data_IF_917140337629
#
_entry.id   IF_917140337629
#
_cell.length_a   1.000
_cell.length_b   1.000
_cell.length_c   1.000
_cell.angle_alpha   90.00
_cell.angle_beta   90.00
_cell.angle_gamma   90.00
#
_symmetry.space_group_name_H-M   'P 1'
#
loop_
_entity.id
_entity.type
_entity.pdbx_description
1 polymer ?
#
# COMPACT_ATOMS: atom_id res chain seq x y z
N UNK A 1 15.66 3.12 1.17
CA UNK A 1 14.61 3.65 1.11
C UNK A 1 14.39 3.00 -0.89
N UNK A 2 14.17 2.58 -1.51
CA UNK A 2 14.38 2.41 -3.11
C UNK A 2 13.64 4.05 -4.16
N UNK A 3 14.74 4.70 -3.76
CA UNK A 3 14.16 6.01 -3.98
C UNK A 3 13.61 6.62 -5.34
N UNK A 4 14.08 5.67 -6.69
CA UNK A 4 13.55 6.04 -8.07
C UNK A 4 12.11 6.25 -7.96
N UNK A 5 11.66 5.06 -7.23
CA UNK A 5 10.03 5.03 -7.45
C UNK A 5 9.16 6.23 -6.53
N UNK A 6 9.88 6.93 -5.26
CA UNK A 6 9.24 7.27 -4.13
C UNK A 6 9.50 8.51 -4.79
N UNK A 7 10.91 9.17 -5.23
CA UNK A 7 11.54 10.49 -5.28
C UNK A 7 12.67 10.71 -5.87
N UNK A 8 13.03 12.22 -6.33
CA UNK A 8 14.31 12.40 -7.01
C UNK A 8 13.88 12.64 -8.75
N UNK A 9 14.89 12.94 -9.20
CA UNK A 9 15.01 13.54 -10.66
C UNK A 9 14.70 12.62 -11.78
N UNK A 10 14.59 11.16 -11.52
CA UNK A 10 14.04 10.94 -13.06
C UNK A 10 12.59 10.15 -12.20
N UNK A 11 11.95 10.83 -11.21
CA UNK A 11 10.18 11.10 -10.87
C UNK A 11 9.89 11.79 -11.64
N UNK A 12 10.68 13.11 -11.17
CA UNK A 12 10.48 14.51 -11.59
C UNK A 12 10.30 14.30 -13.16
N UNK A 13 11.24 13.70 -13.67
CA UNK A 13 11.38 14.19 -15.68
C UNK A 13 10.04 13.41 -15.75
N UNK A 14 9.79 11.97 -15.67
CA UNK A 14 8.77 11.30 -16.31
C UNK A 14 7.30 12.04 -16.00
N UNK A 15 7.38 12.76 -14.98
CA UNK A 15 5.86 13.36 -14.43
C UNK A 15 5.99 14.79 -15.55
N UNK A 16 6.82 14.94 -15.72
CA UNK A 16 6.73 17.11 -16.25
C UNK A 16 6.40 16.50 -17.58
N UNK A 17 7.17 16.09 -18.49
CA UNK A 17 7.34 15.76 -18.98
C UNK A 17 6.26 14.50 -19.88
N UNK A 18 5.14 13.82 -18.82
CA UNK A 18 4.02 13.82 -19.27
C UNK A 18 4.13 12.29 -20.13
N UNK A 19 4.89 11.36 -19.58
CA UNK A 19 5.55 10.37 -20.13
C UNK A 19 4.59 9.37 -20.80
N UNK A 20 3.38 9.52 -19.23
CA UNK A 20 2.34 9.23 -19.34
C UNK A 20 1.32 9.66 -18.98
N UNK A 21 0.28 9.15 -19.22
CA UNK A 21 -0.80 9.62 -18.98
C UNK A 21 -2.06 10.04 -17.51
N UNK A 22 -1.07 8.65 -16.92
CA UNK A 22 -1.37 8.37 -15.66
C UNK A 22 -0.40 8.44 -14.70
N UNK A 23 0.37 9.12 -13.96
CA UNK A 23 1.06 9.61 -12.89
C UNK A 23 1.67 7.97 -12.02
N UNK A 24 0.65 6.88 -11.84
CA UNK A 24 0.63 5.88 -11.52
C UNK A 24 1.35 4.89 -12.05
N UNK A 25 1.66 5.09 -13.54
CA UNK A 25 1.76 3.98 -14.60
C UNK A 25 3.40 3.65 -14.40
N UNK A 26 4.11 4.55 -13.98
CA UNK A 26 5.86 4.97 -13.95
C UNK A 26 5.87 3.83 -12.57
N UNK A 27 5.55 4.01 -11.74
CA UNK A 27 5.67 3.87 -10.07
C UNK A 27 5.57 2.60 -10.12
N UNK A 28 4.70 1.97 -10.95
CA UNK A 28 4.73 0.79 -11.14
C UNK A 28 5.43 0.07 -11.91
N UNK A 29 6.12 0.43 -12.86
CA UNK A 29 7.05 -0.24 -13.60
C UNK A 29 8.13 -1.03 -12.58
N UNK A 30 8.22 -2.24 -13.15
CA UNK A 30 9.97 -2.72 -12.76
C UNK A 30 10.68 -2.90 -13.55
N UNK A 31 11.59 -2.34 -12.29
CA UNK A 31 13.46 -2.05 -13.14
C UNK A 31 14.09 -3.19 -13.94
N UNK A 32 14.55 -3.40 -15.03
CA UNK A 32 15.21 -4.65 -15.78
C UNK A 32 16.70 -4.92 -14.62
N UNK A 33 17.12 -3.60 -14.41
CA UNK A 33 18.55 -3.92 -13.29
C UNK A 33 18.31 -3.67 -11.94
N UNK A 34 19.02 -3.65 -10.91
CA UNK A 34 18.85 -3.01 -9.52
C UNK A 34 19.05 -1.27 -9.85
N UNK A 35 18.68 -0.93 -8.68
CA UNK A 35 18.81 0.68 -8.70
C UNK A 35 20.25 1.21 -8.45
N UNK A 36 20.69 0.64 -8.15
CA UNK A 36 22.26 0.63 -8.15
C UNK A 36 22.37 1.23 -6.19
N UNK A 37 21.73 1.29 -5.51
CA UNK A 37 21.56 2.10 -3.86
C UNK A 37 22.54 0.94 -3.16
N UNK A 38 22.94 0.03 -3.17
CA UNK A 38 24.01 -0.92 -2.39
C UNK A 38 25.31 0.14 -2.58
N UNK A 39 25.64 1.45 -2.85
CA UNK A 39 26.41 1.85 -2.41
C UNK A 39 26.38 2.76 -1.19
N UNK A 40 24.90 3.66 -1.40
CA UNK A 40 25.20 4.53 -0.17
C UNK A 40 24.96 4.19 1.32
N UNK A 41 24.05 3.26 1.31
CA UNK A 41 24.12 2.84 2.49
C UNK A 41 25.51 2.05 2.90
N UNK A 42 26.17 1.96 2.05
CA UNK A 42 27.92 1.00 2.22
C UNK A 42 28.44 2.57 3.07
N UNK A 43 28.35 3.55 2.27
CA UNK A 43 28.80 5.26 2.43
C UNK A 43 28.63 5.54 4.15
N UNK A 44 27.18 5.36 4.31
CA UNK A 44 27.03 5.50 5.85
C UNK A 44 27.67 4.81 6.57
N UNK A 45 27.32 3.30 6.46
CA UNK A 45 28.05 2.39 7.35
C UNK A 45 29.38 2.36 7.27
N UNK A 46 30.01 2.91 6.15
CA UNK A 46 31.59 3.34 6.67
C UNK A 46 31.89 4.50 7.06
N UNK A 47 31.40 5.60 7.52
CA UNK A 47 31.37 7.03 7.98
C UNK A 47 31.23 6.61 9.10
N UNK A 48 30.38 5.34 10.14
CA UNK A 48 30.88 5.15 10.93
C UNK A 48 31.83 4.31 11.67
N UNK A 49 32.40 3.53 10.62
CA UNK A 49 33.83 2.91 11.06
C UNK A 49 34.61 3.74 10.90
N UNK A 50 35.29 4.64 11.63
CA UNK A 50 36.59 5.64 11.53
C UNK A 50 37.93 4.79 11.93
N UNK A 51 38.17 3.48 11.42
CA UNK A 51 39.20 2.64 12.26
C UNK A 51 39.59 1.13 11.92
N UNK A 52 39.66 0.83 10.25
CA UNK A 52 40.19 -0.22 8.99
C UNK A 52 40.88 0.68 8.42
N UNK A 53 42.13 0.61 8.35
CA UNK A 53 42.95 0.89 6.79
C UNK A 53 42.97 -0.02 5.95
N UNK A 54 42.72 0.87 4.88
CA UNK A 54 43.40 0.22 3.59
C UNK A 54 42.70 -0.90 2.90
N UNK A 55 41.18 -0.95 2.48
CA UNK A 55 40.76 -1.63 1.28
C UNK A 55 41.21 -1.36 0.27
N UNK A 56 41.63 -2.40 -0.85
CA UNK A 56 42.48 -1.99 -1.87
C UNK A 56 41.11 -1.75 -2.99
N UNK A 57 40.98 -0.51 -3.46
CA UNK A 57 40.19 -0.11 -4.16
C UNK A 57 40.17 -1.38 -5.69
N UNK A 58 41.24 -2.16 -5.63
CA UNK A 58 41.54 -2.75 -6.72
C UNK A 58 40.64 -4.10 -7.13
N UNK A 59 40.74 -4.84 -5.74
CA UNK A 59 39.69 -5.76 -5.25
C UNK A 59 37.92 -5.79 -5.50
N UNK A 60 37.93 -4.15 -5.33
CA UNK A 60 35.83 -4.15 -5.82
C UNK A 60 35.83 -3.87 -6.91
N UNK A 61 36.86 -4.12 -7.71
CA UNK A 61 36.67 -3.64 -9.21
C UNK A 61 36.56 -5.04 -10.33
N UNK A 62 37.14 -5.71 -9.45
CA UNK A 62 37.19 -7.76 -9.71
C UNK A 62 36.46 -8.47 -10.09
N UNK A 63 35.44 -7.96 -8.79
CA UNK A 63 34.19 -9.15 -7.94
C UNK A 63 32.88 -8.93 -8.37
N UNK A 64 32.81 -8.13 -9.16
CA UNK A 64 31.32 -7.42 -9.42
C UNK A 64 31.08 -6.63 -10.69
N UNK A 65 31.03 -8.00 -11.99
CA UNK A 65 31.02 -7.45 -12.89
C UNK A 65 29.74 -7.04 -12.81
N UNK A 66 28.79 -5.99 -12.38
CA UNK A 66 26.95 -5.41 -12.03
C UNK A 66 26.33 -4.89 -13.53
N UNK A 67 25.84 -5.51 -13.76
CA UNK A 67 25.29 -4.59 -14.97
C UNK A 67 25.25 -3.29 -14.27
N UNK A 68 25.22 -2.11 -15.29
CA UNK A 68 24.89 -0.80 -15.04
C UNK A 68 23.30 -0.71 -14.75
N UNK A 69 23.78 0.01 -13.42
CA UNK A 69 22.40 0.40 -12.50
C UNK A 69 21.60 1.74 -12.79
N UNK A 70 19.88 1.17 -13.03
CA UNK A 70 19.27 1.91 -13.56
C UNK A 70 19.99 3.47 -13.29
N UNK A 71 19.72 3.97 -12.02
CA UNK A 71 20.16 5.38 -11.68
C UNK A 71 21.68 5.61 -12.55
N UNK A 72 22.68 4.59 -12.08
CA UNK A 72 23.91 5.31 -12.82
C UNK A 72 23.44 5.81 -14.25
N UNK A 73 22.74 4.53 -14.99
CA UNK A 73 22.85 4.97 -16.37
C UNK A 73 21.93 6.03 -16.82
N UNK A 74 20.89 6.47 -15.60
CA UNK A 74 20.47 7.71 -16.58
C UNK A 74 21.08 9.35 -16.19
N UNK A 75 22.16 8.93 -15.18
CA UNK A 75 22.78 9.44 -15.07
C UNK A 75 23.80 10.35 -15.56
N UNK A 76 24.23 9.38 -16.26
CA UNK A 76 25.31 8.99 -17.40
C UNK A 76 24.47 9.34 -18.69
N UNK A 77 23.18 9.05 -18.94
CA UNK A 77 22.81 9.60 -19.96
C UNK A 77 22.44 11.07 -20.37
N UNK A 78 21.58 11.73 -19.23
CA UNK A 78 21.07 13.02 -18.94
C UNK A 78 21.98 13.82 -17.82
N UNK A 79 23.34 13.17 -17.35
CA UNK A 79 24.07 14.25 -16.92
C UNK A 79 23.46 15.03 -15.81
N UNK A 80 23.56 16.35 -15.35
CA UNK A 80 22.90 16.46 -14.29
C UNK A 80 21.95 18.04 -14.80
N UNK A 81 21.64 17.45 -15.95
CA UNK A 81 20.22 18.29 -16.76
C UNK A 81 19.47 18.42 -15.45
N UNK A 82 18.37 19.54 -15.51
CA UNK A 82 17.03 19.86 -14.77
C UNK A 82 16.01 18.91 -15.20
N UNK A 83 14.99 18.50 -14.88
CA UNK A 83 14.35 17.46 -15.05
C UNK A 83 13.16 18.17 -15.92
N UNK A 84 13.03 18.86 -16.47
CA UNK A 84 12.42 19.67 -17.40
C UNK A 84 13.17 20.00 -18.81
N UNK A 85 14.17 19.66 -18.52
CA UNK A 85 15.36 20.21 -20.00
C UNK A 85 15.40 18.93 -20.43
N UNK A 86 15.14 17.74 -20.02
CA UNK A 86 15.51 16.52 -20.75
C UNK A 86 14.36 16.03 -21.86
N UNK A 87 15.47 15.55 -22.88
CA UNK A 87 14.39 15.55 -23.97
C UNK A 87 13.40 14.35 -24.15
N UNK A 88 12.27 14.80 -24.13
CA UNK A 88 10.90 13.56 -24.00
C UNK A 88 11.23 12.35 -24.62
N UNK A 89 11.87 12.75 -25.95
CA UNK A 89 11.84 11.24 -26.76
C UNK A 89 13.29 10.27 -26.33
N UNK A 90 14.05 11.03 -26.10
CA UNK A 90 15.07 10.05 -25.05
C UNK A 90 14.76 9.37 -24.05
N UNK A 91 13.75 10.25 -23.02
CA UNK A 91 13.95 9.96 -21.45
C UNK A 91 12.61 8.19 -21.90
N UNK A 92 12.00 8.70 -23.21
CA UNK A 92 11.22 7.72 -23.46
C UNK A 92 11.73 6.21 -23.49
N UNK A 93 13.22 6.71 -24.58
CA UNK A 93 14.03 5.53 -24.92
C UNK A 93 14.10 5.08 -23.83
N UNK A 94 14.73 5.57 -22.85
CA UNK A 94 15.68 5.45 -21.61
C UNK A 94 14.93 4.55 -20.99
N UNK A 95 13.57 4.64 -20.59
CA UNK A 95 12.24 3.93 -19.77
C UNK A 95 12.13 2.82 -20.43
N UNK A 96 12.04 2.36 -21.80
CA UNK A 96 11.91 1.15 -22.31
C UNK A 96 13.16 0.42 -22.25
N UNK A 97 14.03 1.38 -22.24
CA UNK A 97 15.77 0.36 -22.41
C UNK A 97 16.04 -0.49 -21.05
N UNK A 98 15.09 0.46 -19.95
CA UNK A 98 15.96 -0.15 -18.26
C UNK A 98 14.67 -0.35 -17.27
N UNK A 99 13.35 -0.61 -18.46
CA UNK A 99 12.03 -0.72 -17.33
C UNK A 99 11.23 -1.35 -18.16
N UNK A 100 10.54 -3.11 -17.24
CA UNK A 100 9.68 -3.37 -17.74
C UNK A 100 8.00 -2.98 -17.70
N UNK A 101 7.00 -3.19 -18.63
CA UNK A 101 5.73 -2.69 -18.17
C UNK A 101 5.05 -3.19 -16.96
N UNK A 102 4.22 -2.38 -16.43
CA UNK A 102 3.46 -2.36 -15.01
C UNK A 102 2.89 -3.57 -15.18
N UNK A 103 2.79 -4.25 -13.87
CA UNK A 103 2.31 -5.92 -14.05
C UNK A 103 3.39 -7.24 -14.42
N UNK A 104 4.43 -6.31 -14.84
CA UNK A 104 5.68 -7.33 -15.04
C UNK A 104 5.90 -8.69 -13.98
N UNK A 105 5.76 -8.05 -12.78
CA UNK A 105 5.58 -8.89 -11.48
C UNK A 105 4.70 -9.68 -11.15
N UNK A 106 3.36 -9.48 -11.74
CA UNK A 106 2.35 -10.49 -11.39
C UNK A 106 1.79 -11.57 -12.29
N UNK A 107 1.29 -12.63 -11.73
CA UNK A 107 0.42 -13.75 -12.48
C UNK A 107 -0.41 -13.81 -12.53
N UNK A 108 -1.66 -14.40 -13.54
CA UNK A 108 -2.67 -14.79 -13.14
C UNK A 108 -2.96 -16.05 -12.38
N UNK A 109 -3.86 -15.62 -11.34
CA UNK A 109 -4.13 -16.96 -10.85
C UNK A 109 -5.76 -17.29 -11.01
N UNK A 110 -6.23 -18.80 -10.82
CA UNK A 110 -7.60 -19.39 -10.79
C UNK A 110 -7.58 -19.75 -8.87
N UNK A 111 -8.22 -19.26 -7.94
CA UNK A 111 -8.18 -19.84 -7.00
C UNK A 111 -8.65 -21.19 -7.14
N UNK A 112 -8.15 -21.82 -5.99
CA UNK A 112 -8.29 -23.44 -5.98
C UNK A 112 -10.14 -23.96 -5.09
N UNK A 113 -9.98 -23.06 -4.52
CA UNK A 113 -11.82 -23.39 -3.76
C UNK A 113 -12.73 -22.60 -4.76
N UNK A 114 -12.21 -22.12 -5.39
CA UNK A 114 -13.28 -21.11 -6.35
C UNK A 114 -14.59 -22.56 -7.44
N UNK A 115 -15.81 -22.31 -7.04
CA UNK A 115 -17.23 -22.96 -7.61
C UNK A 115 -17.52 -22.14 -8.36
N UNK A 116 -18.17 -22.66 -9.55
CA UNK A 116 -19.10 -21.66 -10.87
C UNK A 116 -20.23 -21.92 -9.97
N UNK A 117 -21.17 -22.34 -8.72
CA UNK A 117 -21.91 -22.47 -8.93
C UNK A 117 -22.03 -22.85 -7.06
N UNK A 118 -21.35 -21.55 -6.54
CA UNK A 118 -21.54 -21.66 -4.58
C UNK A 118 -23.20 -21.87 -4.02
N UNK A 119 -22.56 -22.46 -3.27
CA UNK A 119 -24.05 -23.00 -2.65
C UNK A 119 -24.80 -21.92 -1.95
N UNK A 120 -24.34 -20.93 -1.48
CA UNK A 120 -25.37 -19.47 -0.63
C UNK A 120 -25.69 -18.59 -2.14
N UNK A 121 -24.77 -18.53 -3.57
CA UNK A 121 -25.71 -17.81 -4.27
C UNK A 121 -26.60 -18.89 -4.95
N UNK A 122 -26.92 -20.26 -4.92
CA UNK A 122 -27.88 -20.40 -5.86
C UNK A 122 -29.32 -20.48 -4.88
N UNK A 123 -29.08 -20.14 -3.39
CA UNK A 123 -29.83 -20.18 -2.57
C UNK A 123 -31.15 -18.87 -2.92
N UNK A 124 -30.23 -17.82 -3.47
CA UNK A 124 -30.74 -16.50 -4.09
C UNK A 124 -32.11 -16.92 -4.77
N UNK A 125 -33.15 -16.65 -4.73
CA UNK A 125 -34.95 -16.86 -5.05
C UNK A 125 -34.88 -15.90 -6.43
N UNK A 126 -34.60 -14.64 -6.49
CA UNK A 126 -34.86 -14.10 -8.19
C UNK A 126 -33.59 -14.66 -8.54
N UNK A 127 -34.51 -14.80 -10.17
CA UNK A 127 -33.42 -15.63 -10.87
C UNK A 127 -32.25 -14.33 -12.18
N UNK A 128 -32.84 -13.31 -11.64
CA UNK A 128 -32.23 -12.20 -12.48
C UNK A 128 -30.67 -11.81 -11.09
N UNK A 129 -31.15 -12.00 -10.32
CA UNK A 129 -30.19 -11.29 -9.01
C UNK A 129 -29.23 -12.35 -8.58
N UNK A 130 -29.59 -13.72 -8.89
CA UNK A 130 -28.80 -14.86 -8.76
C UNK A 130 -27.52 -15.13 -9.78
N UNK A 131 -28.24 -14.69 -11.31
CA UNK A 131 -27.61 -14.43 -12.59
C UNK A 131 -25.87 -13.56 -12.16
N UNK A 132 -26.96 -12.21 -11.84
CA UNK A 132 -25.90 -11.26 -11.74
C UNK A 132 -24.49 -11.68 -10.25
N UNK A 133 -25.22 -12.32 -9.32
CA UNK A 133 -24.17 -12.28 -8.45
C UNK A 133 -23.34 -14.08 -8.88
N UNK A 134 -23.86 -14.65 -9.97
CA UNK A 134 -22.71 -15.82 -10.61
C UNK A 134 -21.86 -14.92 -11.31
N UNK A 135 -22.20 -13.91 -12.27
CA UNK A 135 -21.61 -13.21 -13.18
C UNK A 135 -20.38 -11.98 -12.19
N UNK A 136 -20.19 -11.72 -10.97
CA UNK A 136 -19.70 -11.31 -9.85
C UNK A 136 -18.88 -12.35 -9.64
N UNK A 137 -19.07 -14.07 -9.27
CA UNK A 137 -18.40 -14.54 -8.84
C UNK A 137 -17.12 -15.32 -10.07
N UNK A 138 -18.08 -14.70 -11.19
CA UNK A 138 -16.74 -14.94 -12.02
C UNK A 138 -15.39 -14.31 -12.23
N UNK A 139 -15.78 -13.00 -11.84
CA UNK A 139 -14.68 -12.05 -11.97
C UNK A 139 -13.37 -12.44 -10.90
N UNK A 140 -13.97 -13.22 -9.58
CA UNK A 140 -12.82 -13.91 -9.04
C UNK A 140 -11.59 -14.30 -9.40
N UNK A 141 -11.74 -15.02 -10.68
CA UNK A 141 -10.68 -15.66 -11.32
C UNK A 141 -9.69 -14.75 -12.28
N UNK A 142 -10.46 -13.66 -12.42
CA UNK A 142 -9.30 -12.51 -13.61
C UNK A 142 -8.76 -11.35 -12.52
N UNK A 143 -9.74 -11.01 -11.35
CA UNK A 143 -8.80 -10.27 -9.89
C UNK A 143 -7.89 -11.04 -9.53
N UNK A 144 -7.79 -12.38 -9.25
CA UNK A 144 -7.18 -13.19 -8.40
C UNK A 144 -5.22 -12.96 -9.21
N UNK A 145 -4.37 -12.53 -8.11
CA UNK A 145 -2.90 -12.24 -8.91
C UNK A 145 -2.16 -13.05 -7.93
N UNK A 146 -1.13 -13.78 -8.39
CA UNK A 146 0.17 -14.19 -7.39
C UNK A 146 1.21 -13.32 -8.05
N UNK A 147 1.81 -12.69 -6.89
CA UNK A 147 3.46 -12.00 -7.16
C UNK A 147 4.41 -13.22 -7.77
N UNK A 148 4.66 -13.09 -9.00
CA UNK A 148 6.10 -13.98 -9.35
C UNK A 148 7.19 -14.37 -8.43
N UNK A 149 7.39 -15.31 -7.86
CA UNK A 149 8.22 -15.96 -7.14
C UNK A 149 9.93 -15.61 -7.32
N UNK A 150 9.70 -15.51 -8.37
CA UNK A 150 11.23 -14.54 -8.36
C UNK A 150 11.66 -13.45 -8.44
N UNK A 151 10.36 -12.29 -8.41
CA UNK A 151 10.68 -11.12 -7.65
C UNK A 151 11.41 -10.91 -6.34
N UNK A 152 10.76 -11.95 -5.62
CA UNK A 152 11.70 -12.28 -4.18
C UNK A 152 13.43 -12.35 -4.23
N UNK A 153 13.67 -12.73 -5.07
CA UNK A 153 15.15 -12.20 -5.49
C UNK A 153 15.67 -11.13 -5.84
N UNK A 154 14.61 -10.38 -6.59
CA UNK A 154 14.90 -8.83 -7.03
C UNK A 154 13.80 -7.85 -6.18
N UNK A 155 13.44 -7.65 -5.29
CA UNK A 155 12.53 -6.98 -4.45
C UNK A 155 12.81 -5.57 -4.53
N UNK A 156 14.18 -4.93 -4.98
CA UNK A 156 14.80 -3.62 -5.02
C UNK A 156 14.19 -3.76 -6.36
N UNK A 157 13.74 -3.82 -7.25
CA UNK A 157 13.82 -3.74 -8.79
C UNK A 157 12.25 -3.28 -8.91
N UNK A 158 11.00 -3.59 -7.79
CA UNK A 158 9.64 -3.48 -7.87
C UNK A 158 9.03 -2.21 -6.47
N UNK A 159 8.55 -1.59 -6.87
CA UNK A 159 7.41 -1.01 -5.67
C UNK A 159 6.73 -2.10 -5.44
N UNK A 160 6.15 -2.52 -5.59
CA UNK A 160 5.50 -3.98 -5.41
C UNK A 160 6.19 -4.54 -3.84
N UNK A 161 5.32 -4.93 -2.67
CA UNK A 161 5.61 -5.27 -1.56
C UNK A 161 5.42 -6.95 -1.55
N UNK A 162 5.97 -7.80 -1.56
CA UNK A 162 5.98 -9.04 -2.01
C UNK A 162 4.93 -9.58 -0.67
N UNK A 163 4.25 -11.01 -1.24
CA UNK A 163 3.07 -11.31 -0.69
C UNK A 163 3.14 -12.95 -0.54
N UNK A 164 3.16 -13.57 0.59
CA UNK A 164 3.63 -15.02 0.46
C UNK A 164 2.28 -15.76 -0.51
N UNK A 165 0.90 -15.56 -0.26
CA UNK A 165 -0.37 -16.16 -0.90
C UNK A 165 -1.16 -15.12 -1.79
N UNK A 166 -1.64 -15.83 -2.68
CA UNK A 166 -2.35 -15.52 -3.61
C UNK A 166 -3.48 -14.36 -2.91
N UNK A 167 -3.77 -12.90 -3.97
CA UNK A 167 -4.52 -11.75 -3.26
C UNK A 167 -5.39 -11.81 -4.36
N UNK A 168 -6.23 -10.89 -3.94
CA UNK A 168 -7.41 -10.68 -4.81
C UNK A 168 -7.06 -8.72 -5.61
N UNK A 169 -7.13 -8.10 -6.30
CA UNK A 169 -7.56 -6.90 -6.88
C UNK A 169 -8.25 -6.28 -7.29
N UNK A 170 -8.48 -4.91 -6.37
CA UNK A 170 -9.64 -4.07 -6.72
C UNK A 170 -10.41 -4.33 -8.23
N UNK A 171 -9.26 -4.46 -9.21
CA UNK A 171 -9.17 -3.91 -10.91
C UNK A 171 -8.58 -2.39 -11.31
N UNK A 172 -8.40 -2.99 -12.80
CA UNK A 172 -8.45 -1.95 -13.54
C UNK A 172 -7.08 -1.47 -13.64
N UNK A 173 -6.75 0.04 -13.41
CA UNK A 173 -5.56 0.72 -12.47
C UNK A 173 -4.67 0.23 -11.47
N UNK A 174 -5.86 -0.43 -10.33
CA UNK A 174 -5.59 -0.87 -8.91
C UNK A 174 -4.91 -2.32 -9.05
N UNK A 175 -3.54 -2.79 -8.95
CA UNK A 175 -2.68 -3.66 -8.99
C UNK A 175 -1.92 -4.30 -8.16
N UNK A 176 -2.21 -4.02 -6.89
CA UNK A 176 -2.28 -4.31 -5.79
C UNK A 176 -3.47 -4.72 -4.96
N UNK A 177 -2.95 -5.25 -3.59
CA UNK A 177 -4.19 -5.36 -2.35
C UNK A 177 -4.33 -3.57 -2.30
N UNK A 178 -5.60 -3.19 -1.70
CA UNK A 178 -5.74 -2.21 -1.45
C UNK A 178 -6.55 -2.44 0.14
N UNK A 179 -5.61 -1.94 1.53
CA UNK A 179 -6.49 -2.27 2.97
C UNK A 179 -7.81 -2.11 3.04
N UNK A 180 -8.97 -1.37 2.91
CA UNK A 180 -10.13 -1.11 3.25
C UNK A 180 -11.15 -2.32 2.22
N UNK A 181 -10.49 -1.90 0.87
CA UNK A 181 -11.17 -2.83 -0.08
C UNK A 181 -11.23 -4.44 0.09
N UNK A 182 -10.28 -4.74 0.61
CA UNK A 182 -10.22 -6.51 1.15
C UNK A 182 -11.00 -6.98 1.68
N UNK A 183 -11.55 -6.21 3.02
CA UNK A 183 -12.92 -6.24 3.39
C UNK A 183 -13.80 -6.73 3.24
N UNK A 184 -14.52 -6.02 1.88
CA UNK A 184 -15.53 -6.06 1.03
C UNK A 184 -15.36 -7.00 0.06
N UNK A 185 -14.13 -7.32 -0.35
CA UNK A 185 -13.78 -8.46 -1.40
C UNK A 185 -13.69 -9.87 -0.21
N UNK A 186 -13.31 -9.78 0.60
CA UNK A 186 -13.64 -10.90 1.47
C UNK A 186 -14.99 -11.62 1.57
N UNK A 187 -15.74 -10.06 1.80
CA UNK A 187 -17.49 -10.84 2.47
C UNK A 187 -17.41 -11.26 1.30
N UNK A 188 -17.44 -10.90 0.15
CA UNK A 188 -18.02 -11.67 -1.32
C UNK A 188 -17.35 -13.07 -1.56
N UNK A 189 -16.23 -12.93 -0.84
CA UNK A 189 -15.67 -14.61 -1.20
C UNK A 189 -16.09 -15.92 0.26
N UNK A 190 -16.37 -15.19 1.35
CA UNK A 190 -17.39 -16.38 2.24
C UNK A 190 -18.61 -16.33 1.54
N UNK A 191 -19.21 -15.37 1.11
CA UNK A 191 -20.40 -15.87 0.29
C UNK A 191 -20.36 -16.77 -1.27
N UNK A 192 -18.95 -16.76 -1.62
CA UNK A 192 -18.67 -17.52 -2.86
C UNK A 192 -18.18 -19.06 -2.60
N UNK A 193 -18.13 -19.23 -1.20
CA UNK A 193 -18.12 -20.01 -0.53
C UNK A 193 -16.15 -20.35 -0.48
N UNK A 194 -15.39 -19.39 -1.14
CA UNK A 194 -13.93 -19.25 -1.12
C UNK A 194 -13.10 -19.19 0.31
N UNK A 195 -13.05 -20.27 1.32
CA UNK A 195 -12.75 -19.87 2.62
C UNK A 195 -11.21 -19.82 2.74
N UNK A 196 -10.86 -20.72 2.06
CA UNK A 196 -9.64 -20.86 1.19
C UNK A 196 -8.63 -19.60 1.37
N UNK A 197 -9.18 -18.69 0.09
CA UNK A 197 -8.66 -17.75 -0.48
C UNK A 197 -8.87 -16.79 0.39
N UNK A 198 -9.99 -16.32 0.67
CA UNK A 198 -10.33 -15.69 2.03
C UNK A 198 -9.50 -15.50 3.12
N UNK A 199 -8.84 -17.00 4.11
CA UNK A 199 -7.85 -17.20 4.56
C UNK A 199 -6.51 -16.75 4.70
N UNK A 200 -6.06 -17.01 3.13
CA UNK A 200 -4.84 -16.50 2.49
C UNK A 200 -4.67 -14.84 2.34
N UNK A 201 -5.79 -14.19 1.99
CA UNK A 201 -5.91 -12.96 1.96
C UNK A 201 -5.35 -12.60 3.49
N UNK A 202 -6.39 -12.72 4.15
CA UNK A 202 -5.67 -11.91 5.92
C UNK A 202 -4.29 -12.75 6.48
N UNK A 203 -3.99 -13.85 5.76
CA UNK A 203 -2.63 -14.32 6.22
C UNK A 203 -1.75 -13.11 5.46
N UNK A 204 -2.06 -13.14 4.53
CA UNK A 204 -1.14 -11.72 3.28
C UNK A 204 -0.99 -10.35 3.95
N UNK A 205 -2.02 -10.05 4.55
CA UNK A 205 -2.10 -8.78 5.37
C UNK A 205 -1.66 -9.10 6.69
N UNK A 206 -2.00 -10.39 7.72
CA UNK A 206 -1.13 -10.37 8.62
C UNK A 206 0.74 -10.44 8.36
N UNK A 207 1.30 -10.78 7.52
CA UNK A 207 2.50 -10.43 6.74
C UNK A 207 2.77 -9.02 6.97
N UNK A 208 2.04 -8.56 6.35
CA UNK A 208 2.00 -7.12 6.65
C UNK A 208 2.59 -6.25 7.91
N UNK A 209 1.82 -6.48 8.21
CA UNK A 209 1.65 -5.64 9.89
C UNK A 209 2.44 -6.48 10.42
N UNK A 210 3.43 -7.45 10.31
CA UNK A 210 4.74 -8.37 10.87
C UNK A 210 5.68 -7.54 10.49
N UNK A 211 6.25 -7.49 9.04
CA UNK A 211 7.07 -6.46 8.27
C UNK A 211 7.16 -5.56 8.61
N UNK A 212 5.68 -4.00 8.68
CA UNK A 212 5.86 -3.21 8.92
C UNK A 212 5.00 -2.44 10.19
N UNK A 213 4.46 -3.16 11.17
CA UNK A 213 3.41 -3.02 12.34
C UNK A 213 2.22 -2.64 11.69
N UNK A 214 1.84 -2.41 10.63
CA UNK A 214 0.49 -1.75 10.19
C UNK A 214 0.32 -2.38 8.58
N UNK A 215 -0.76 -2.07 8.20
CA UNK A 215 -1.16 -2.45 6.64
C UNK A 215 -0.86 -1.12 6.30
N UNK A 216 -0.26 -1.04 4.81
CA UNK A 216 -0.20 0.31 4.41
C UNK A 216 -1.27 0.38 3.25
N UNK A 217 -1.97 1.75 3.11
CA UNK A 217 -2.44 2.04 1.95
C UNK A 217 -2.50 0.60 0.51
N UNK A 218 -1.80 0.81 -0.03
CA UNK A 218 -1.83 -1.03 -0.47
C UNK A 218 -0.40 -1.24 -0.25
N UNK A 219 -0.67 -2.00 -1.28
CA UNK A 219 0.47 -3.14 -1.44
C UNK A 219 2.02 -2.59 -2.26
N UNK A 220 2.21 -0.91 -1.94
CA UNK A 220 3.21 -0.54 -2.71
C UNK A 220 3.95 -0.11 -1.91
N UNK A 221 5.34 -0.15 -1.94
CA UNK A 221 5.89 0.91 -1.03
C UNK A 221 6.08 2.42 -0.67
N UNK A 222 5.76 3.61 -1.69
CA UNK A 222 5.31 4.12 -2.18
C UNK A 222 3.74 4.98 -0.98
N UNK A 223 3.56 3.24 -0.50
CA UNK A 223 2.36 3.61 0.74
C UNK A 223 2.35 3.52 2.03
N UNK A 224 3.58 3.30 2.34
CA UNK A 224 4.55 2.61 3.78
C UNK A 224 4.45 4.29 4.66
N UNK A 225 3.72 4.89 4.27
CA UNK A 225 4.17 6.57 4.75
C UNK A 225 2.24 6.39 5.70
N UNK A 226 1.11 6.28 5.37
CA UNK A 226 0.06 5.72 5.17
C UNK A 226 -0.79 4.33 5.49
N UNK A 227 -1.69 4.29 6.18
CA UNK A 227 -2.73 3.21 6.41
C UNK A 227 -3.94 3.53 5.24
N UNK A 228 -4.79 2.70 5.79
CA UNK A 228 -6.56 3.01 4.95
C UNK A 228 -6.92 2.61 6.33
N UNK A 229 -8.39 2.83 6.47
CA UNK A 229 -9.44 2.64 7.42
C UNK A 229 -9.08 1.04 7.96
N UNK A 230 -8.90 0.82 9.25
CA UNK A 230 -8.17 0.05 9.86
C UNK A 230 -9.46 -1.47 9.93
N UNK A 231 -9.37 -2.62 9.31
CA UNK A 231 -10.74 -3.56 9.13
C UNK A 231 -10.18 -4.83 9.34
N UNK A 232 -8.53 -5.10 9.69
CA UNK A 232 -8.08 -6.46 9.93
C UNK A 232 -9.04 -7.26 10.94
N UNK A 233 -9.63 -6.51 11.85
CA UNK A 233 -10.42 -7.56 13.12
C UNK A 233 -11.38 -7.71 12.53
N UNK A 234 -12.34 -6.68 11.84
CA UNK A 234 -13.57 -7.20 10.98
C UNK A 234 -13.56 -8.49 10.23
N UNK A 235 -12.19 -8.12 9.73
CA UNK A 235 -12.08 -9.48 8.47
C UNK A 235 -11.87 -11.16 9.14
N UNK A 236 -11.20 -11.27 10.52
CA UNK A 236 -10.95 -12.18 10.91
C UNK A 236 -11.90 -12.19 11.95
N UNK A 237 -12.98 -11.54 12.04
CA UNK A 237 -14.27 -12.05 13.13
C UNK A 237 -14.99 -12.46 11.87
N UNK A 238 -15.45 -11.63 10.11
CA UNK A 238 -15.95 -12.46 9.37
C UNK A 238 -15.98 -13.92 9.17
N UNK A 239 -14.18 -13.90 9.61
CA UNK A 239 -13.95 -15.90 8.65
C UNK A 239 -13.84 -16.45 10.32
N UNK A 240 -13.77 -15.94 10.84
CA UNK A 240 -14.02 -17.03 12.57
C UNK A 240 -15.53 -17.20 12.45
N UNK A 241 -16.48 -16.03 12.27
CA UNK A 241 -17.73 -16.37 12.10
C UNK A 241 -18.42 -17.72 10.90
N UNK A 242 -17.84 -17.59 10.05
CA UNK A 242 -17.79 -18.52 9.23
C UNK A 242 -17.22 -20.12 8.84
N UNK A 243 -16.20 -19.86 10.13
CA UNK A 243 -15.81 -21.23 10.19
C UNK A 243 -15.49 -21.84 11.53
N UNK A 244 -15.63 -21.16 12.66
CA UNK A 244 -14.88 -21.17 14.08
C UNK A 244 -13.64 -21.85 14.42
N UNK A 245 -13.20 -21.05 13.34
CA UNK A 245 -11.37 -21.87 13.53
C UNK A 245 -10.44 -20.91 14.98
N UNK A 246 -10.86 -20.94 15.53
CA UNK A 246 -10.17 -20.83 16.98
C UNK A 246 -8.91 -20.86 16.56
N UNK A 247 -7.77 -22.02 16.37
CA UNK A 247 -6.79 -21.43 16.37
C UNK A 247 -6.30 -20.82 15.11
N UNK A 248 -6.50 -20.06 14.04
CA UNK A 248 -6.16 -19.34 13.63
C UNK A 248 -6.62 -17.79 13.83
N UNK A 249 -7.82 -17.70 14.91
CA UNK A 249 -8.11 -16.94 15.89
C UNK A 249 -6.38 -16.18 16.74
N UNK A 250 -6.21 -17.61 17.46
CA UNK A 250 -5.08 -17.51 18.39
C UNK A 250 -4.23 -17.13 17.85
N UNK A 251 -3.75 -17.43 16.38
CA UNK A 251 -2.38 -17.37 15.54
C UNK A 251 -2.33 -15.93 15.51
N UNK A 252 -3.47 -14.98 14.96
CA UNK A 252 -3.50 -13.97 14.41
C UNK A 252 -4.37 -12.85 15.51
N UNK A 253 -4.50 -12.90 16.84
CA UNK A 253 -4.81 -11.89 18.13
C UNK A 253 -3.55 -11.12 18.16
N UNK A 254 -2.09 -11.88 18.32
CA UNK A 254 -1.30 -10.86 18.87
C UNK A 254 -0.78 -9.84 17.50
N UNK A 255 -1.08 -10.21 16.18
CA UNK A 255 -0.90 -9.35 15.33
C UNK A 255 -2.06 -8.14 14.91
N UNK A 256 -3.08 -8.46 14.82
CA UNK A 256 -4.61 -7.16 15.40
C UNK A 256 -3.80 -6.20 16.28
N UNK A 257 -3.34 -7.03 17.62
CA UNK A 257 -3.41 -6.05 18.29
C UNK A 257 -1.95 -5.06 18.33
N UNK A 258 -0.89 -5.72 17.43
CA UNK A 258 0.32 -5.02 17.04
C UNK A 258 -0.13 -3.82 16.09
N UNK A 259 -1.20 -3.97 14.70
CA UNK A 259 -1.81 -3.09 14.19
C UNK A 259 -2.47 -1.79 14.86
N UNK A 260 -3.53 -2.16 15.84
CA UNK A 260 -4.12 -1.77 16.80
C UNK A 260 -3.41 -0.33 17.92
N UNK A 261 -2.32 -1.19 18.08
CA UNK A 261 -1.13 -0.45 18.75
C UNK A 261 -0.36 0.54 18.18
N UNK A 262 -0.43 0.16 16.75
CA UNK A 262 0.54 0.96 15.69
C UNK A 262 -0.39 2.23 15.59
N UNK A 263 -1.96 2.09 15.47
CA UNK A 263 -2.89 3.47 15.58
C UNK A 263 -2.87 4.08 16.62
N UNK A 264 -2.88 3.89 17.91
CA UNK A 264 -2.72 4.46 18.95
C UNK A 264 -2.04 5.09 19.66
N UNK A 265 -0.58 4.35 18.87
CA UNK A 265 0.77 5.13 19.00
C UNK A 265 0.84 6.27 17.87
N UNK A 266 0.48 6.24 16.66
CA UNK A 266 0.46 7.17 15.33
C UNK A 266 -0.37 8.10 15.12
N UNK A 267 -1.66 7.91 15.61
CA UNK A 267 -2.75 8.66 14.76
C UNK A 267 -4.04 8.97 16.02
N UNK A 268 -3.65 8.99 17.14
CA UNK A 268 -4.50 9.74 18.78
C UNK A 268 -3.84 10.85 18.61
N UNK A 269 -4.73 11.51 18.91
CA UNK A 269 -4.38 13.17 19.36
C UNK A 269 -5.21 13.51 21.03
N UNK A 270 -5.28 14.11 21.49
CA UNK A 270 -5.77 14.56 22.63
C UNK A 270 -6.57 15.88 22.33
N UNK A 271 -7.54 15.83 22.87
CA UNK A 271 -8.81 16.70 22.51
C UNK A 271 -9.16 17.61 23.74
N UNK A 272 -9.81 18.43 23.66
CA UNK A 272 -9.83 19.51 25.28
C UNK A 272 -11.39 19.63 24.82
N UNK A 273 -12.59 19.39 25.29
CA UNK A 273 -13.93 19.75 25.36
C UNK A 273 -14.42 21.10 26.06
N UNK A 274 -14.95 21.59 25.63
CA UNK A 274 -15.76 22.69 26.21
C UNK A 274 -16.02 23.02 27.77
N UNK A 275 -16.43 21.52 28.38
CA UNK A 275 -16.07 21.39 29.67
C UNK A 275 -15.10 20.82 30.50
N UNK A 276 -13.74 21.13 29.57
CA UNK A 276 -12.34 20.59 30.37
C UNK A 276 -11.87 19.30 30.35
N UNK A 277 -13.30 18.19 29.88
CA UNK A 277 -12.51 17.14 29.70
C UNK A 277 -11.61 16.74 28.50
N UNK A 278 -10.58 16.06 28.98
CA UNK A 278 -9.96 15.46 27.68
C UNK A 278 -10.29 13.86 27.02
N UNK A 279 -10.24 14.02 25.89
CA UNK A 279 -10.55 12.83 25.48
C UNK A 279 -9.12 12.41 23.86
N UNK A 280 -9.14 10.94 24.09
CA UNK A 280 -8.01 11.21 23.34
C UNK A 280 -8.86 10.16 21.98
N UNK A 281 -8.69 10.30 21.00
CA UNK A 281 -9.56 10.23 19.68
C UNK A 281 -8.42 10.10 18.56
N UNK A 282 -9.11 9.49 17.74
CA UNK A 282 -8.02 9.47 16.15
C UNK A 282 -8.50 9.79 14.89
N UNK A 283 -7.37 9.98 14.16
CA UNK A 283 -7.08 11.14 13.04
C UNK A 283 -6.25 10.72 11.93
N UNK A 284 -6.78 10.31 10.94
CA UNK A 284 -6.08 9.92 9.99
C UNK A 284 -5.22 11.41 10.19
N UNK A 285 -3.82 11.36 9.54
CA UNK A 285 -2.90 11.97 9.56
C UNK A 285 -1.28 11.33 9.24
N UNK A 286 -1.05 10.90 7.79
CA UNK A 286 0.64 10.59 7.47
C UNK A 286 1.28 12.19 7.99
N UNK A 287 2.74 10.97 7.60
CA UNK A 287 3.71 11.44 7.48
C UNK A 287 4.40 11.86 6.87
N UNK A 288 3.74 11.46 5.77
CA UNK A 288 3.91 11.98 3.98
C UNK A 288 3.44 13.85 4.08
N UNK A 289 5.03 14.78 3.50
CA UNK A 289 4.59 16.05 3.77
C UNK A 289 4.83 16.38 2.27
N UNK A 290 4.93 15.30 1.41
CA UNK A 290 5.59 15.81 -0.35
C UNK A 290 4.64 14.75 -1.49
N UNK A 291 4.79 15.38 -2.47
CA UNK A 291 3.48 14.91 -3.49
C UNK A 291 3.35 13.59 -3.51
N UNK A 292 2.83 12.97 -3.77
CA UNK A 292 2.26 11.55 -3.53
C UNK A 292 3.14 10.95 -5.11
N UNK A 293 3.50 9.48 -5.03
CA UNK A 293 4.27 9.66 -6.24
C UNK A 293 3.81 8.74 -7.21
N UNK A 294 2.53 8.47 -6.55
CA UNK A 294 2.03 7.67 -7.94
C UNK A 294 0.87 8.81 -8.29
N UNK A 295 0.31 10.43 -7.83
CA UNK A 295 -0.30 11.70 -8.43
C UNK A 295 1.03 12.13 -8.43
N UNK A 296 2.17 12.06 -8.93
CA UNK A 296 3.04 13.46 -8.48
C UNK A 296 2.68 14.93 -9.27
N UNK A 297 2.61 14.78 -10.43
CA UNK A 297 1.65 15.93 -11.40
C UNK A 297 0.82 16.69 -10.91
N UNK A 298 -0.18 15.67 -10.49
CA UNK A 298 -1.45 16.17 -9.52
C UNK A 298 -1.46 17.01 -8.71
N UNK A 299 -0.77 16.34 -7.73
CA UNK A 299 -0.33 17.13 -6.40
C UNK A 299 0.54 18.94 -6.25
N UNK A 300 1.54 18.20 -7.49
CA UNK A 300 2.19 19.60 -7.84
C UNK A 300 1.70 20.69 -8.07
N UNK A 301 0.83 20.27 -9.50
CA UNK A 301 -0.09 21.27 -9.84
C UNK A 301 -1.19 21.72 -9.25
N UNK A 302 -1.73 21.13 -7.85
CA UNK A 302 -2.91 21.57 -6.93
C UNK A 302 -2.08 22.14 -6.07
N UNK A 303 -0.58 22.16 -5.65
CA UNK A 303 0.14 22.75 -4.56
C UNK A 303 0.41 24.23 -5.02
N UNK A 304 -0.03 25.24 -6.86
CA UNK A 304 0.22 26.05 -7.17
C UNK A 304 -0.11 27.24 -6.37
N UNK A 305 0.18 28.58 -6.16
CA UNK A 305 -0.24 28.91 -5.29
C UNK A 305 -0.43 29.00 -3.69
N UNK A 306 -0.15 27.44 -3.40
CA UNK A 306 -0.53 27.49 -1.78
C UNK A 306 1.14 28.01 -1.32
N UNK A 307 0.98 28.44 -0.06
CA UNK A 307 1.81 29.37 0.62
C UNK A 307 2.59 27.72 1.47
N UNK A 308 1.74 26.91 2.72
CA UNK A 308 2.29 26.26 3.29
C UNK A 308 1.77 24.68 2.28
N UNK A 309 2.81 24.71 1.51
CA UNK A 309 2.86 23.28 0.43
C UNK A 309 3.21 21.79 1.25
N UNK A 310 3.88 22.07 2.46
CA UNK A 310 4.10 20.98 2.94
C UNK A 310 3.14 20.53 4.03
N UNK A 311 2.57 21.39 4.05
CA UNK A 311 0.84 21.11 5.41
C UNK A 311 -0.13 20.46 4.37
N UNK A 312 0.16 21.38 2.99
CA UNK A 312 -1.45 20.84 2.12
C UNK A 312 -1.17 19.41 1.14
N UNK A 313 0.59 18.69 1.42
CA UNK A 313 0.55 17.81 0.53
C UNK A 313 0.60 16.70 1.95
N UNK A 314 0.48 16.78 3.53
CA UNK A 314 -0.04 15.90 4.15
C UNK A 314 -1.38 16.27 4.53
N UNK A 315 -1.86 17.00 4.29
CA UNK A 315 -3.22 16.39 4.14
C UNK A 315 -4.16 16.36 2.82
N UNK A 316 -3.08 16.15 1.42
CA UNK A 316 -3.85 15.98 0.48
C UNK A 316 -3.35 13.71 0.65
N UNK A 317 -1.86 13.75 1.48
CA UNK A 317 -2.05 12.21 1.40
C UNK A 317 -3.13 11.91 2.69
N UNK A 318 -3.44 12.47 3.63
CA UNK A 318 -4.46 11.89 5.02
C UNK A 318 -5.65 11.42 4.26
N UNK A 319 -5.86 12.63 2.66
CA UNK A 319 -7.30 11.77 2.56
C UNK A 319 -7.25 10.70 2.17
N UNK A 320 -6.04 9.82 1.37
CA UNK A 320 -5.86 8.73 0.65
C UNK A 320 -5.80 8.01 2.06
N UNK A 321 -4.98 8.44 3.11
CA UNK A 321 -4.95 7.17 4.07
C UNK A 321 -6.73 7.22 4.79
N UNK A 322 -7.28 8.51 4.61
CA UNK A 322 -9.09 8.21 5.25
C UNK A 322 -9.60 7.07 3.88
N UNK A 323 -9.27 6.88 2.73
CA UNK A 323 -9.92 5.98 1.13
C UNK A 323 -11.27 7.06 0.81
N UNK A 324 -11.12 8.42 1.33
CA UNK A 324 -12.10 9.12 0.57
C UNK A 324 -11.16 10.96 -0.12
N UNK A 325 -10.37 9.95 -1.35
CA UNK A 325 -9.23 11.29 -1.93
C UNK A 325 -10.30 11.24 -3.56
N UNK A 326 -10.81 11.93 -3.36
CA UNK A 326 -10.99 13.71 -2.48
C UNK A 326 -12.42 13.48 -2.12
N UNK A 327 -12.98 14.24 -1.47
CA UNK A 327 -14.41 14.40 -0.64
C UNK A 327 -14.21 15.93 -0.40
N UNK A 328 -15.83 16.39 -0.75
CA UNK A 328 -16.12 18.01 0.36
C UNK A 328 -15.91 18.11 1.37
N UNK A 329 -15.97 16.89 2.59
CA UNK A 329 -15.80 16.02 3.83
C UNK A 329 -14.66 17.13 4.47
N UNK A 330 -13.77 16.87 3.24
CA UNK A 330 -11.80 17.43 3.97
C UNK A 330 -11.47 18.91 3.99
N UNK A 331 -12.65 19.44 2.77
CA UNK A 331 -12.40 21.18 2.39
C UNK A 331 -13.23 21.66 3.35
N UNK A 332 -12.04 22.61 3.68
CA UNK A 332 -12.89 24.04 4.48
C UNK A 332 -13.81 24.91 4.28
N UNK A 333 -13.96 25.18 2.90
CA UNK A 333 -15.15 25.76 2.17
C UNK A 333 -15.74 24.86 1.57
N UNK A 334 -16.10 23.43 2.08
CA UNK A 334 -16.80 22.29 0.38
C UNK A 334 -16.91 22.18 -0.91
N UNK A 335 -15.68 23.09 -1.16
CA UNK A 335 -15.62 23.59 -2.89
C UNK A 335 -14.66 23.18 -3.55
N UNK A 336 -13.17 23.77 -2.97
CA UNK A 336 -12.05 24.24 -3.31
C UNK A 336 -10.71 22.85 -2.93
N UNK A 337 -9.92 22.21 -3.46
CA UNK A 337 -9.24 21.45 -3.19
C UNK A 337 -7.98 21.75 -2.73
N UNK A 338 -7.89 23.11 -3.24
CA UNK A 338 -6.82 23.79 -2.06
C UNK A 338 -6.97 24.65 -0.89
N UNK A 339 -8.28 24.28 -0.31
CA UNK A 339 -8.63 23.93 1.04
C UNK A 339 -8.71 22.85 2.22
N UNK A 340 -7.78 21.81 1.16
CA UNK A 340 -7.89 21.10 2.38
C UNK A 340 -7.55 20.86 3.23
N UNK A 341 -8.26 20.28 4.78
CA UNK A 341 -7.33 20.41 5.78
C UNK A 341 -7.64 19.36 6.72
N UNK A 342 -7.68 17.90 6.14
CA UNK A 342 -7.72 16.43 6.58
C UNK A 342 -7.57 16.52 8.36
N UNK A 343 -5.77 17.01 8.29
CA UNK A 343 -5.42 16.46 9.67
C UNK A 343 -5.81 17.51 10.68
N UNK A 344 -6.88 18.29 10.25
CA UNK A 344 -7.76 19.39 11.74
C UNK A 344 -9.09 18.52 11.70
N UNK A 345 -9.81 17.57 11.06
CA UNK A 345 -10.63 16.85 11.29
C UNK A 345 -10.38 15.47 11.78
N UNK A 346 -11.37 15.21 13.12
CA UNK A 346 -11.44 14.20 13.41
C UNK A 346 -12.62 13.35 12.80
N UNK A 347 -12.39 12.45 12.23
CA UNK A 347 -13.05 11.25 11.28
C UNK A 347 -13.47 10.52 12.15
N UNK A 348 -15.20 10.45 11.98
CA UNK A 348 -16.36 9.53 12.54
C UNK A 348 -16.27 7.91 12.63
N UNK A 349 -15.99 8.16 11.24
CA UNK A 349 -15.56 6.92 10.88
C UNK A 349 -14.49 5.66 11.04
N UNK A 350 -12.89 6.70 11.28
CA UNK A 350 -12.25 6.12 11.76
C UNK A 350 -12.29 5.66 13.41
N UNK A 351 -13.04 6.77 13.73
CA UNK A 351 -13.39 6.23 15.85
C UNK A 351 -14.31 5.03 15.46
N UNK A 352 -15.05 4.87 14.69
CA UNK A 352 -16.35 4.20 14.78
C UNK A 352 -15.61 2.92 14.80
N UNK A 353 -14.49 2.55 13.71
CA UNK A 353 -14.15 0.95 13.36
C UNK A 353 -12.79 1.07 13.98
N UNK A 354 -12.13 1.91 14.75
CA UNK A 354 -11.31 1.85 15.78
C UNK A 354 -12.31 1.56 17.02
N UNK A 355 -12.83 1.82 17.84
CA UNK A 355 -14.41 1.12 18.29
C UNK A 355 -14.85 -0.47 18.49
N UNK A 356 -15.12 -0.27 16.79
CA UNK A 356 -15.54 -1.86 16.68
C UNK A 356 -14.47 -2.83 16.50
N UNK A 357 -13.11 -2.32 16.49
CA UNK A 357 -11.82 -3.07 16.10
C UNK A 357 -11.55 -3.56 17.92
N UNK A 358 -11.82 -2.38 18.99
CA UNK A 358 -11.35 -2.81 20.85
C UNK A 358 -12.43 -3.70 21.04
N UNK A 359 -13.95 -3.71 20.45
CA UNK A 359 -14.66 -4.99 20.47
C UNK A 359 -14.46 -6.13 20.44
N UNK A 360 -13.78 -5.85 19.09
CA UNK A 360 -13.72 -7.62 18.69
C UNK A 360 -12.32 -8.13 19.36
N UNK A 361 -11.28 -7.14 19.53
CA UNK A 361 -10.53 -7.98 20.21
C UNK A 361 -10.54 -7.95 21.39
N UNK A 362 -11.59 -7.58 22.48
CA UNK A 362 -11.82 -7.88 23.28
C UNK A 362 -12.77 -9.46 23.77
N UNK A 363 -13.50 -9.65 22.73
CA UNK A 363 -13.92 -10.79 22.54
C UNK A 363 -13.25 -11.50 22.28
N UNK A 364 -12.30 -11.60 21.20
CA UNK A 364 -11.29 -12.45 21.03
C UNK A 364 -10.66 -13.30 22.02
N UNK A 365 -10.04 -11.86 23.16
CA UNK A 365 -9.12 -12.02 23.81
C UNK A 365 -9.87 -13.10 25.32
N UNK A 366 -11.21 -12.70 25.99
CA UNK A 366 -12.11 -13.71 26.17
C UNK A 366 -12.65 -15.07 25.43
N UNK A 367 -12.45 -15.28 24.66
CA UNK A 367 -12.48 -16.32 23.42
C UNK A 367 -11.27 -16.87 24.01
N UNK A 368 -10.44 -16.81 23.71
CA UNK A 368 -9.24 -17.76 23.72
C UNK A 368 -8.50 -17.58 25.37
N UNK A 369 -9.02 -17.03 26.07
CA UNK A 369 -8.86 -16.65 27.61
C UNK A 369 -9.10 -17.62 28.25
N UNK A 370 -10.77 -18.26 28.14
CA UNK A 370 -11.83 -19.29 27.90
C UNK A 370 -11.11 -20.62 27.91
N UNK A 371 -10.14 -20.91 26.94
CA UNK A 371 -9.29 -22.37 27.05
C UNK A 371 -8.12 -22.55 28.03
N UNK A 372 -7.93 -21.52 28.65
CA UNK A 372 -6.76 -21.24 29.76
C UNK A 372 -7.20 -22.06 30.96
N UNK A 373 -8.41 -22.26 31.11
CA UNK A 373 -8.74 -22.09 32.44
C UNK A 373 -10.00 -23.77 32.18
#
# INVERSE_FOLDING_TARGET
MKFIYCSGRLLEAVNVHRIYKDSKTFVDMVMKNDPGLKKLLFFEFFQKFHEIRRINRKYLKHHFHCPENTLEAFNKRFGDLPAGIIDRSDLKQFLDDYFLPPSSELINCTPADWVPRPRKLMQITDPVLRHWALDINMLWKTLCKTINPEMKKYESRSSLIYLPHNFMIPGGRFREFYYWDTYWILKGLIVSDMLNTTREMILNLAHIVEKHSFIPNGGRIYYLHRSQPPVLCGMVYEYYESTEDLDFVKKLLPIMTKEFQWWKVHRTVSVTMKNQDRHTVFQYRTDSNVPRPESFREDILSSVGIVNKTEFWQDIASTAESGWDFSSRWLRDKRTLKTVETTKILPVDLNALMCWNMNILEYFYELVGKLKN
#
